data_IF_574407513250
#
_entry.id   IF_574407513250
#
_cell.length_a   1.000
_cell.length_b   1.000
_cell.length_c   1.000
_cell.angle_alpha   90.00
_cell.angle_beta   90.00
_cell.angle_gamma   90.00
#
_symmetry.space_group_name_H-M   'P 1'
#
loop_
_entity.id
_entity.type
_entity.pdbx_description
1 polymer ?
#
# COMPACT_ATOMS: atom_id res chain seq x y z
N UNK A 1 -3.53 -5.57 0.29
CA UNK A 1 -4.58 -5.24 -0.64
C UNK A 1 -5.80 -4.25 -0.01
N UNK A 2 -6.65 -5.38 0.61
CA UNK A 2 -8.46 -4.65 0.82
C UNK A 2 -7.66 -3.87 2.10
N UNK A 3 -6.71 -4.10 3.40
CA UNK A 3 -6.45 -3.53 4.27
C UNK A 3 -5.39 -1.78 3.84
N UNK A 4 -4.90 -1.70 3.04
CA UNK A 4 -4.18 -0.54 2.34
C UNK A 4 -5.40 0.38 1.36
N UNK A 5 -6.46 -0.54 1.01
CA UNK A 5 -7.24 0.41 0.57
C UNK A 5 -8.48 0.91 1.71
N UNK A 6 -9.05 0.22 2.60
CA UNK A 6 -9.60 0.38 3.46
C UNK A 6 -9.01 1.52 4.19
N UNK A 7 -7.73 1.50 4.23
CA UNK A 7 -6.78 2.56 5.06
C UNK A 7 -6.96 4.24 4.55
N UNK A 8 -6.38 4.20 2.95
CA UNK A 8 -6.86 4.79 2.09
C UNK A 8 -7.82 5.43 1.91
N UNK A 9 -8.94 5.23 1.81
CA UNK A 9 -10.14 5.57 1.74
C UNK A 9 -11.13 6.18 2.87
N UNK A 10 -10.55 5.50 3.93
CA UNK A 10 -10.90 5.92 5.56
C UNK A 10 -10.03 7.36 6.03
N UNK A 11 -9.02 7.69 5.20
CA UNK A 11 -8.33 8.98 5.33
C UNK A 11 -8.82 9.91 4.21
N UNK A 12 -9.56 9.54 3.95
CA UNK A 12 -10.38 10.91 2.62
C UNK A 12 -9.21 10.81 1.52
N UNK A 13 -8.33 9.95 1.17
CA UNK A 13 -7.65 9.84 -0.29
C UNK A 13 -8.91 9.66 -1.90
N UNK A 14 -8.45 10.21 -2.41
CA UNK A 14 -10.03 9.47 -3.91
C UNK A 14 -9.70 8.45 -4.44
N UNK A 15 -10.86 7.51 -4.76
CA UNK A 15 -10.78 7.01 -5.38
C UNK A 15 -9.13 6.14 -5.75
N UNK A 16 -9.13 7.03 -6.56
CA UNK A 16 -7.94 6.60 -7.76
C UNK A 16 -6.63 6.44 -6.60
N UNK A 17 -5.87 7.44 -6.10
CA UNK A 17 -5.34 7.37 -5.20
C UNK A 17 -5.15 6.28 -4.10
N UNK A 18 -6.28 6.01 -3.43
CA UNK A 18 -6.66 4.82 -2.46
C UNK A 18 -5.94 3.76 -3.36
N UNK A 19 -6.64 3.78 -4.68
CA UNK A 19 -6.53 2.33 -5.47
C UNK A 19 -5.03 2.01 -5.96
N UNK A 20 -3.98 3.32 -6.09
CA UNK A 20 -2.78 3.52 -6.71
C UNK A 20 -2.33 3.06 -4.77
N UNK A 21 -1.96 3.71 -4.03
CA UNK A 21 -1.48 3.13 -3.40
C UNK A 21 -1.62 1.68 -2.22
N UNK A 22 -3.11 0.68 -2.47
CA UNK A 22 -3.11 -0.02 -2.20
C UNK A 22 -2.64 -1.31 -3.48
N UNK A 23 -2.21 -0.77 -4.48
CA UNK A 23 -1.64 -1.52 -5.09
C UNK A 23 -0.33 -1.79 -4.75
N UNK A 24 0.56 -0.62 -4.84
CA UNK A 24 1.72 -0.69 -4.83
C UNK A 24 2.39 -1.29 -3.17
N UNK A 25 1.00 -0.81 -2.55
CA UNK A 25 1.28 -1.66 -1.00
C UNK A 25 0.94 -3.44 -1.14
N UNK A 26 0.54 -4.20 -2.19
CA UNK A 26 0.38 -4.96 -2.37
C UNK A 26 2.05 -5.40 -3.17
N UNK A 27 1.99 -4.77 -4.60
CA UNK A 27 3.22 -4.86 -5.17
C UNK A 27 3.91 -5.07 -4.12
N UNK A 28 4.30 -4.64 -3.06
CA UNK A 28 5.68 -4.16 -2.08
C UNK A 28 5.61 -5.66 -1.14
N UNK A 29 4.42 -5.83 -0.50
CA UNK A 29 4.01 -6.97 0.21
C UNK A 29 4.85 -8.65 -0.46
N UNK A 30 4.42 -8.54 -1.52
CA UNK A 30 4.99 -9.36 -2.69
C UNK A 30 6.19 -10.02 -2.54
N UNK A 31 7.12 -8.96 -2.31
CA UNK A 31 8.75 -9.43 -2.42
C UNK A 31 8.88 -9.48 -0.58
N UNK A 32 8.10 -9.30 0.21
CA UNK A 32 8.56 -9.52 1.61
C UNK A 32 7.98 -11.16 2.53
N UNK A 33 8.67 -11.90 3.15
CA UNK A 33 8.34 -13.25 3.65
C UNK A 33 7.68 -13.27 4.36
N UNK A 34 6.46 -13.99 4.91
CA UNK A 34 5.60 -14.00 5.94
C UNK A 34 4.33 -13.14 5.80
N UNK A 35 2.78 -13.46 6.86
CA UNK A 35 2.34 -12.90 6.44
C UNK A 35 1.69 -11.10 6.87
N UNK A 36 1.68 -11.04 8.11
CA UNK A 36 1.74 -9.92 8.96
C UNK A 36 3.19 -9.37 9.30
N UNK A 37 4.36 -10.45 9.36
CA UNK A 37 5.61 -9.52 9.52
C UNK A 37 6.17 -8.70 7.99
N UNK A 38 5.59 -9.44 7.08
CA UNK A 38 5.78 -8.84 5.67
C UNK A 38 5.19 -7.98 5.01
N UNK A 39 4.19 -7.28 5.75
CA UNK A 39 3.54 -6.25 5.40
C UNK A 39 4.61 -5.17 5.61
N UNK A 40 4.42 -4.20 4.45
CA UNK A 40 5.07 -2.75 4.86
C UNK A 40 4.63 -1.76 5.10
N UNK A 41 5.59 -1.03 5.65
CA UNK A 41 5.09 0.58 6.26
C UNK A 41 4.17 1.43 5.21
N UNK A 42 3.72 2.60 5.73
CA UNK A 42 3.55 3.30 5.22
C UNK A 42 4.88 4.15 4.31
N UNK A 43 5.84 4.49 4.89
CA UNK A 43 6.56 5.17 4.28
C UNK A 43 7.27 4.35 2.98
N UNK A 44 7.16 3.15 3.32
CA UNK A 44 8.16 1.88 2.25
C UNK A 44 6.89 1.99 1.30
N UNK A 45 5.43 2.33 0.71
CA UNK A 45 4.83 2.59 0.25
C UNK A 45 4.70 3.64 -0.49
N UNK A 46 4.98 4.85 0.12
CA UNK A 46 5.60 6.05 -0.58
C UNK A 46 6.60 5.91 -1.21
N UNK A 47 7.48 5.85 -0.94
CA UNK A 47 9.12 5.95 -1.26
C UNK A 47 8.32 4.95 -3.02
N UNK A 48 7.68 3.58 -2.52
CA UNK A 48 7.69 2.82 -3.90
C UNK A 48 6.80 3.62 -4.75
N UNK A 49 6.25 4.14 -4.58
CA UNK A 49 4.86 5.17 -5.05
C UNK A 49 5.63 6.14 -6.25
N UNK A 50 6.55 6.18 -5.78
CA UNK A 50 7.14 7.75 -6.21
C UNK A 50 8.75 7.06 -6.84
N UNK A 51 9.06 6.32 -6.64
CA UNK A 51 10.50 5.41 -7.44
C UNK A 51 10.24 5.23 -9.14
N UNK A 52 8.51 4.74 -9.76
CA UNK A 52 7.87 4.55 -10.95
C UNK A 52 7.28 6.00 -11.50
#
# INVERSE_FOLDING_TARGET
FVGALTVALAEGQQPEDALRFAVYASALKVTKFGAQSGLPTRAEVEAFLHSV
#
